data_IF_737313416625
#
_entry.id   IF_737313416625
#
_cell.length_a   1.000
_cell.length_b   1.000
_cell.length_c   1.000
_cell.angle_alpha   90.00
_cell.angle_beta   90.00
_cell.angle_gamma   90.00
#
_symmetry.space_group_name_H-M   'P 1'
#
loop_
_entity.id
_entity.type
_entity.pdbx_description
1 polymer ?
#
# COMPACT_ATOMS: atom_id res chain seq x y z
N UNK A 1 11.57 -13.58 -15.22
CA UNK A 1 11.41 -12.53 -14.09
C UNK A 1 10.48 -12.70 -13.90
N UNK A 2 9.38 -12.49 -14.61
CA UNK A 2 7.74 -13.06 -14.12
C UNK A 2 7.48 -14.54 -13.59
N UNK A 3 8.26 -15.48 -14.12
CA UNK A 3 8.08 -17.08 -12.68
C UNK A 3 8.60 -16.74 -11.50
N UNK A 4 9.79 -16.09 -11.66
CA UNK A 4 10.42 -15.73 -10.15
C UNK A 4 9.26 -14.60 -9.17
N UNK A 5 9.04 -13.97 -9.69
CA UNK A 5 8.15 -13.28 -9.24
C UNK A 5 6.97 -13.95 -8.29
N UNK A 6 6.55 -15.04 -8.90
CA UNK A 6 5.31 -15.55 -8.86
C UNK A 6 5.58 -16.51 -8.04
N UNK A 7 6.67 -17.20 -7.84
CA UNK A 7 7.42 -18.22 -7.13
C UNK A 7 7.38 -17.33 -5.65
N UNK A 8 7.96 -16.18 -5.27
CA UNK A 8 8.05 -15.34 -4.57
C UNK A 8 6.80 -15.30 -3.81
N UNK A 9 5.50 -14.97 -4.77
CA UNK A 9 4.44 -14.78 -3.90
C UNK A 9 4.13 -15.95 -3.36
N UNK A 10 4.64 -17.27 -3.44
CA UNK A 10 4.48 -18.52 -2.42
C UNK A 10 4.89 -18.19 -1.10
N UNK A 11 5.69 -16.95 -0.42
CA UNK A 11 5.81 -16.87 0.31
C UNK A 11 5.81 -15.90 1.31
N UNK A 12 3.92 -15.33 0.44
CA UNK A 12 2.98 -15.12 1.44
C UNK A 12 2.07 -15.41 1.87
N UNK A 13 0.68 -14.91 2.50
CA UNK A 13 -0.41 -15.54 3.04
C UNK A 13 -1.22 -14.87 2.60
N UNK A 14 -2.64 -14.77 2.64
CA UNK A 14 -3.85 -13.82 2.45
C UNK A 14 -3.54 -12.81 3.37
N UNK A 15 -3.54 -11.89 3.12
CA UNK A 15 -3.72 -10.71 3.66
C UNK A 15 -2.63 -9.85 4.15
N UNK A 16 -1.11 -10.27 3.88
CA UNK A 16 0.07 -9.94 3.93
C UNK A 16 0.48 -8.99 2.64
N UNK A 17 1.04 -7.50 2.83
CA UNK A 17 1.88 -6.78 2.29
C UNK A 17 2.55 -7.03 1.01
N UNK A 18 2.72 -6.71 -0.10
CA UNK A 18 4.02 -6.68 -0.99
C UNK A 18 4.54 -5.75 -1.18
N UNK A 19 5.82 -5.81 -0.58
CA UNK A 19 6.80 -4.62 -0.16
C UNK A 19 7.69 -5.00 -1.51
N UNK A 20 7.68 -3.82 -2.66
CA UNK A 20 8.86 -3.52 -3.49
C UNK A 20 10.30 -3.54 -2.90
N UNK A 21 11.09 -3.18 -2.09
CA UNK A 21 12.00 -4.00 -1.28
C UNK A 21 12.28 -5.09 -1.45
N UNK A 22 11.20 -6.35 -0.82
CA UNK A 22 11.77 -7.48 -0.76
C UNK A 22 12.05 -8.04 -2.27
N UNK A 23 10.86 -7.80 -3.40
CA UNK A 23 11.39 -8.34 -4.62
C UNK A 23 12.76 -7.54 -5.29
N UNK A 24 12.72 -6.47 -5.09
CA UNK A 24 14.20 -5.58 -5.42
C UNK A 24 15.42 -6.33 -4.56
N UNK A 25 15.25 -6.95 -3.29
CA UNK A 25 16.61 -7.51 -3.03
C UNK A 25 16.98 -8.97 -3.49
N UNK A 26 15.99 -9.91 -4.16
CA UNK A 26 15.72 -10.80 -4.25
C UNK A 26 15.72 -11.60 -5.83
N UNK A 27 14.87 -10.44 -6.60
CA UNK A 27 15.26 -10.59 -8.34
C UNK A 27 15.69 -9.40 -8.73
N UNK A 28 16.19 -8.36 -8.00
CA UNK A 28 16.71 -6.94 -8.70
C UNK A 28 15.55 -6.63 -9.54
N UNK A 29 14.24 -6.31 -8.99
CA UNK A 29 12.84 -5.91 -9.86
C UNK A 29 13.72 -4.43 -9.68
N UNK A 30 12.84 -3.53 -10.84
CA UNK A 30 12.53 -2.53 -11.18
C UNK A 30 11.50 -1.25 -10.17
N UNK A 31 11.21 -0.24 -9.84
CA UNK A 31 9.75 0.22 -9.58
C UNK A 31 9.03 0.12 -10.47
N UNK A 32 9.22 0.40 -11.85
CA UNK A 32 8.64 0.57 -12.81
C UNK A 32 7.82 -1.07 -13.40
N UNK A 33 9.04 -2.02 -13.25
CA UNK A 33 8.32 -3.39 -13.49
C UNK A 33 7.75 -3.83 -11.84
N UNK A 34 7.62 -3.54 -10.90
CA UNK A 34 7.02 -3.84 -9.82
C UNK A 34 5.39 -3.04 -9.97
N UNK A 35 5.62 -2.41 -10.47
CA UNK A 35 4.06 -1.54 -10.46
C UNK A 35 3.22 -2.09 -11.49
N UNK A 36 4.04 -2.44 -12.98
CA UNK A 36 3.41 -3.55 -13.70
C UNK A 36 3.15 -4.48 -12.82
N UNK A 37 3.66 -5.67 -12.39
CA UNK A 37 3.50 -6.55 -12.19
C UNK A 37 2.41 -7.12 -10.96
N UNK A 38 2.18 -5.76 -10.02
CA UNK A 38 1.08 -5.57 -9.23
C UNK A 38 -0.36 -5.18 -9.73
N UNK A 39 -0.28 -4.58 -10.68
CA UNK A 39 -0.99 -4.19 -11.81
C UNK A 39 -2.17 -5.27 -12.41
N UNK A 40 -1.04 -6.11 -12.56
CA UNK A 40 -1.73 -7.11 -13.79
C UNK A 40 -2.32 -8.50 -12.68
N UNK A 41 -1.59 -8.17 -11.43
CA UNK A 41 -2.58 -9.36 -9.89
C UNK A 41 -3.88 -8.51 -9.59
N UNK A 42 -3.62 -7.29 -9.51
CA UNK A 42 -5.20 -6.63 -9.42
C UNK A 42 -5.95 -6.71 -10.15
N UNK A 43 -5.52 -6.63 -11.62
CA UNK A 43 -6.85 -7.27 -12.72
C UNK A 43 -7.37 -8.58 -12.48
N UNK A 44 -6.23 -9.62 -11.92
CA UNK A 44 -6.71 -11.13 -11.78
C UNK A 44 -7.39 -11.15 -10.04
N UNK A 45 -7.62 -10.22 -9.81
CA UNK A 45 -8.23 -11.02 -8.47
C UNK A 45 -7.04 -10.99 -7.42
N UNK A 46 -5.96 -11.47 -7.65
CA UNK A 46 -5.02 -11.59 -6.32
C UNK A 46 -4.58 -10.77 -5.42
N UNK A 47 -4.50 -9.52 -5.94
CA UNK A 47 -3.94 -8.60 -5.08
C UNK A 47 -5.12 -7.12 -5.60
N UNK A 48 -5.12 -6.99 -4.33
CA UNK A 48 -6.29 -5.47 -3.80
C UNK A 48 -4.77 -3.91 -3.42
N UNK A 49 -5.36 -3.14 -4.07
CA UNK A 49 -4.57 -1.65 -3.40
C UNK A 49 -5.46 -1.45 -2.89
N UNK A 50 -4.66 -1.08 -1.49
CA UNK A 50 -5.48 -0.30 -0.23
C UNK A 50 -4.28 0.77 0.40
N UNK A 51 -4.75 1.89 0.63
CA UNK A 51 -4.94 3.03 1.26
C UNK A 51 -4.81 3.41 2.90
N UNK A 52 -3.28 3.83 2.88
CA UNK A 52 -3.33 4.27 4.25
C UNK A 52 -2.85 5.60 4.65
N UNK A 53 -3.08 6.11 6.00
CA UNK A 53 -2.60 7.56 6.08
C UNK A 53 -0.95 7.46 6.74
N UNK A 54 -0.66 8.60 6.52
CA UNK A 54 0.89 8.66 7.53
C UNK A 54 0.84 9.72 8.32
N UNK A 55 1.12 9.64 9.30
CA UNK A 55 1.30 10.94 10.48
C UNK A 55 2.72 11.41 10.24
N UNK A 56 3.02 12.78 9.98
CA UNK A 56 4.04 13.40 9.28
C UNK A 56 4.66 13.87 11.14
N UNK A 57 3.50 14.13 12.43
CA UNK A 57 4.15 14.61 13.38
C UNK A 57 4.88 13.48 14.41
N UNK A 58 3.71 12.22 14.14
CA UNK A 58 4.36 10.92 15.35
C UNK A 58 5.59 10.10 14.39
N UNK A 59 5.48 9.85 13.10
CA UNK A 59 6.12 9.20 12.18
C UNK A 59 4.90 7.67 11.87
N UNK A 60 3.44 7.66 12.42
CA UNK A 60 2.99 5.90 12.56
C UNK A 60 2.14 6.34 10.87
N UNK A 61 1.93 5.20 10.70
CA UNK A 61 0.93 4.89 9.62
C UNK A 61 -0.52 4.09 10.36
N UNK A 62 -1.52 4.76 9.63
CA UNK A 62 -2.60 4.40 10.51
C UNK A 62 -3.04 2.85 10.01
N UNK A 63 -4.33 2.28 11.00
CA UNK A 63 -4.65 1.43 11.19
C UNK A 63 -5.77 0.98 10.69
N UNK A 64 -6.76 2.03 10.43
CA UNK A 64 -7.83 2.27 8.85
C UNK A 64 -7.05 1.94 7.71
N UNK A 65 -7.86 0.98 6.95
CA UNK A 65 -7.74 0.26 5.51
C UNK A 65 -8.94 1.37 4.38
N UNK A 66 -8.19 2.07 3.60
CA UNK A 66 -9.64 2.11 2.60
C UNK A 66 -9.09 2.16 1.01
N UNK A 67 -10.05 1.56 0.73
CA UNK A 67 -10.19 0.59 -0.34
C UNK A 67 -10.59 1.48 -1.50
N UNK A 68 -10.64 2.38 -1.44
CA UNK A 68 -11.49 3.52 -2.38
C UNK A 68 -10.16 4.89 -1.71
N UNK A 69 -9.58 5.35 -2.90
CA UNK A 69 -8.94 6.93 -2.36
C UNK A 69 -10.40 7.82 -1.50
N UNK A 70 -11.35 7.85 -2.26
CA UNK A 70 -12.59 8.67 -2.14
C UNK A 70 -12.80 8.12 -0.65
N UNK A 71 -12.35 7.25 -0.13
CA UNK A 71 -13.10 7.20 1.21
C UNK A 71 -12.16 7.99 2.36
N UNK A 72 -11.15 8.54 1.89
CA UNK A 72 -10.84 9.30 2.92
C UNK A 72 -11.17 10.54 3.08
N UNK A 73 -11.64 10.68 4.11
CA UNK A 73 -12.73 11.43 4.41
C UNK A 73 -11.88 13.12 5.11
N UNK A 74 -12.68 14.73 4.50
CA UNK A 74 -11.66 15.97 4.90
C UNK A 74 -11.06 16.03 6.49
N UNK A 75 -11.81 15.06 7.35
CA UNK A 75 -10.91 14.91 8.65
C UNK A 75 -10.73 13.89 9.02
N UNK A 76 -9.59 13.07 9.16
CA UNK A 76 -9.04 11.98 9.62
C UNK A 76 -8.10 11.99 10.93
N UNK A 77 -8.08 11.28 11.68
CA UNK A 77 -6.90 12.11 13.08
C UNK A 77 -6.16 10.64 13.44
N UNK A 78 -4.77 11.12 13.53
CA UNK A 78 -4.16 9.99 14.20
C UNK A 78 -4.71 9.82 15.02
N UNK A 79 -4.46 7.96 15.44
CA UNK A 79 -4.76 7.02 16.50
C UNK A 79 -4.19 7.15 17.59
N UNK A 80 -2.59 7.76 17.43
CA UNK A 80 -1.38 7.91 18.39
C UNK A 80 -1.53 9.19 19.25
N UNK A 81 -1.35 10.10 18.01
CA UNK A 81 -0.79 11.92 18.27
C UNK A 81 -2.01 12.73 18.10
N UNK A 82 -3.09 12.04 17.86
CA UNK A 82 -4.50 12.84 17.41
C UNK A 82 -4.44 14.09 16.96
N UNK A 83 -3.27 14.11 16.32
CA UNK A 83 -2.91 15.25 15.12
C UNK A 83 -4.08 14.77 13.72
N UNK A 84 -4.36 15.91 13.18
CA UNK A 84 -5.66 15.91 11.76
C UNK A 84 -4.66 15.86 10.97
N UNK A 85 -4.66 14.71 9.97
CA UNK A 85 -3.73 13.75 9.25
C UNK A 85 -4.52 14.09 7.72
N UNK A 86 -5.64 14.71 7.66
CA UNK A 86 -6.49 15.44 6.62
C UNK A 86 -7.40 16.07 7.07
N UNK A 87 -7.20 17.47 6.34
CA UNK A 87 -8.04 18.24 6.19
C UNK A 87 -8.64 19.13 5.36
N UNK A 88 -9.57 19.90 4.82
CA UNK A 88 -10.47 20.13 3.53
C UNK A 88 -9.64 20.73 2.64
N UNK A 89 -8.65 20.71 2.52
CA UNK A 89 -7.54 21.34 1.36
C UNK A 89 -6.57 20.35 1.08
N UNK A 90 -6.35 19.59 2.00
CA UNK A 90 -5.11 18.63 1.77
C UNK A 90 -5.33 16.99 1.95
N UNK A 91 -6.36 16.38 1.60
CA UNK A 91 -6.92 15.18 1.72
C UNK A 91 -5.86 13.91 0.68
N UNK A 92 -4.92 13.94 0.12
CA UNK A 92 -4.01 13.33 -0.65
C UNK A 92 -2.24 13.38 -0.24
N UNK A 93 -1.82 14.15 0.84
CA UNK A 93 -0.67 14.19 0.94
C UNK A 93 0.40 13.72 1.83
N UNK A 94 -0.52 12.60 2.62
CA UNK A 94 0.23 11.66 3.45
C UNK A 94 -0.29 10.51 2.94
N UNK A 95 -0.85 10.04 1.96
CA UNK A 95 -1.33 8.66 1.18
C UNK A 95 -0.85 7.88 1.24
N UNK A 96 -0.16 6.35 2.30
CA UNK A 96 0.46 5.48 1.72
C UNK A 96 -0.27 4.38 0.80
N UNK A 97 0.57 3.90 -0.53
CA UNK A 97 0.17 2.76 -1.47
C UNK A 97 0.36 1.28 -0.37
N UNK A 98 -0.65 0.54 0.02
CA UNK A 98 -0.26 -0.95 -0.53
C UNK A 98 -0.89 -1.49 -1.33
N UNK A 99 -0.11 -3.28 -1.76
CA UNK A 99 -0.36 -3.74 -2.12
C UNK A 99 -0.76 -5.30 -1.18
N UNK A 100 -1.97 -5.60 -1.17
CA UNK A 100 -2.54 -6.32 -0.29
C UNK A 100 -2.63 -7.99 -1.12
N UNK A 101 -2.60 -9.19 -0.37
CA UNK A 101 -2.77 -10.11 -0.69
C UNK A 101 -4.04 -10.62 -0.83
N UNK A 102 -4.92 -10.90 -1.43
CA UNK A 102 -6.44 -11.32 -1.13
C UNK A 102 -6.60 -12.98 -1.47
#
# INVERSE_FOLDING_TARGET
>A
MVDKFVELLGDFEKGDYLYYGYFKNEINITDEDFVVMTNVLIRMGIVEKVYKLFCPECGEISRTLYYDINEIKTADICEKCDNELVGPDESYKYIVVFFRLV
#
